data_IF_037734711670
#
_entry.id   IF_037734711670
#
_cell.length_a   1.000
_cell.length_b   1.000
_cell.length_c   1.000
_cell.angle_alpha   90.00
_cell.angle_beta   90.00
_cell.angle_gamma   90.00
#
_symmetry.space_group_name_H-M   'P 1'
#
loop_
_entity.id
_entity.type
_entity.pdbx_description
1 polymer ?
#
# COMPACT_ATOMS: atom_id res chain seq x y z
N UNK A 1 -54.25 -3.22 -11.96
CA UNK A 1 -53.93 -5.03 -12.83
C UNK A 1 -53.33 -4.88 -13.77
N UNK A 2 -52.26 -4.86 -13.78
CA UNK A 2 -51.16 -5.22 -14.98
C UNK A 2 -50.13 -5.91 -14.29
N UNK A 3 -49.64 -7.48 -14.38
CA UNK A 3 -48.50 -7.98 -14.14
C UNK A 3 -47.66 -7.68 -15.03
N UNK A 4 -46.23 -8.10 -14.48
CA UNK A 4 -45.23 -9.01 -13.19
C UNK A 4 -43.87 -8.98 -13.90
N UNK A 5 -42.68 -9.44 -12.51
CA UNK A 5 -41.78 -8.54 -12.27
C UNK A 5 -40.12 -9.15 -12.91
N UNK A 6 -39.06 -9.00 -13.26
CA UNK A 6 -38.28 -9.69 -13.47
C UNK A 6 -36.50 -9.36 -13.86
N UNK A 7 -36.23 -8.24 -12.44
CA UNK A 7 -35.03 -7.74 -12.56
C UNK A 7 -34.66 -8.43 -10.64
N UNK A 8 -33.89 -9.91 -10.54
CA UNK A 8 -33.79 -9.70 -9.27
C UNK A 8 -32.39 -8.64 -8.97
N UNK A 9 -32.49 -8.35 -7.80
CA UNK A 9 -31.65 -7.76 -7.27
C UNK A 9 -30.19 -7.67 -7.17
N UNK A 10 -29.85 -6.59 -7.79
CA UNK A 10 -28.30 -6.57 -8.08
C UNK A 10 -27.69 -6.97 -7.32
N UNK A 11 -27.06 -8.52 -6.71
CA UNK A 11 -26.29 -8.13 -5.45
C UNK A 11 -25.00 -8.16 -5.94
N UNK A 12 -24.30 -7.02 -6.94
CA UNK A 12 -22.93 -6.58 -7.40
C UNK A 12 -22.42 -5.39 -6.73
N UNK A 13 -21.87 -5.70 -6.49
CA UNK A 13 -21.21 -4.19 -5.38
C UNK A 13 -19.36 -4.12 -5.01
N UNK A 14 -18.51 -2.91 -4.79
CA UNK A 14 -17.44 -2.89 -4.68
C UNK A 14 -17.29 -3.06 -3.10
N UNK A 15 -16.09 -3.58 -3.32
CA UNK A 15 -15.65 -3.17 -1.52
C UNK A 15 -13.94 -2.85 -1.73
N UNK A 16 -13.88 -1.67 -0.77
CA UNK A 16 -12.32 -1.17 -0.99
C UNK A 16 -11.75 -1.59 0.42
N UNK A 17 -10.43 -1.23 0.22
CA UNK A 17 -9.58 -1.50 2.22
C UNK A 17 -8.31 -1.14 1.86
N UNK A 18 -8.42 -0.58 2.94
CA UNK A 18 -6.33 -0.03 2.59
C UNK A 18 -5.50 -0.08 3.66
N UNK A 19 -4.37 -0.59 3.52
CA UNK A 19 -3.38 -0.75 4.64
C UNK A 19 -1.87 0.02 4.41
N UNK A 20 -1.79 0.41 5.57
CA UNK A 20 -0.51 1.04 5.89
C UNK A 20 0.26 0.87 7.23
N UNK A 21 2.22 0.63 6.97
CA UNK A 21 2.61 0.35 8.45
C UNK A 21 3.75 1.11 8.20
N UNK A 22 3.39 2.50 8.52
CA UNK A 22 4.72 3.80 8.50
C UNK A 22 5.98 3.13 9.61
N UNK A 23 5.12 2.50 11.18
CA UNK A 23 6.18 2.66 12.02
C UNK A 23 7.08 1.33 11.34
N UNK A 24 6.31 0.07 11.47
CA UNK A 24 7.05 -0.72 10.57
C UNK A 24 7.86 -0.75 9.67
N UNK A 25 7.96 -0.11 8.68
CA UNK A 25 8.51 0.23 7.28
C UNK A 25 9.75 1.19 8.30
N UNK A 26 9.72 1.65 8.70
CA UNK A 26 11.04 2.50 9.59
C UNK A 26 11.36 1.62 10.00
N UNK A 27 11.27 0.49 10.62
CA UNK A 27 12.29 -0.81 11.94
C UNK A 27 12.73 -1.82 10.60
N UNK A 28 11.68 -2.03 9.47
CA UNK A 28 12.05 -3.30 8.67
C UNK A 28 11.32 -2.82 7.41
N UNK A 29 11.85 -2.65 6.43
CA UNK A 29 11.11 -2.22 4.71
C UNK A 29 10.68 -3.88 4.30
N UNK A 30 10.79 -4.74 4.83
CA UNK A 30 10.28 -5.72 3.57
C UNK A 30 9.15 -6.17 4.95
N UNK A 31 9.07 -6.10 6.15
CA UNK A 31 7.83 -6.85 6.89
C UNK A 31 6.96 -5.27 6.63
N UNK A 32 7.17 -4.32 6.94
CA UNK A 32 6.16 -2.85 6.54
C UNK A 32 5.41 -3.12 5.67
N UNK A 33 6.13 -3.71 4.32
CA UNK A 33 5.49 -3.41 3.14
C UNK A 33 4.32 -4.99 3.11
N UNK A 34 4.86 -6.32 3.60
CA UNK A 34 4.06 -7.50 3.74
C UNK A 34 2.82 -7.29 4.79
N UNK A 35 2.33 -6.39 5.51
CA UNK A 35 2.01 -6.02 6.60
C UNK A 35 1.15 -4.82 5.94
N UNK A 36 1.28 -4.22 5.30
CA UNK A 36 0.87 -3.18 4.22
C UNK A 36 -0.33 -3.86 3.16
N UNK A 37 -0.04 -4.90 2.93
CA UNK A 37 -1.17 -5.77 2.03
C UNK A 37 -1.81 -6.07 2.65
N UNK A 38 -1.25 -7.38 3.56
CA UNK A 38 -2.04 -8.22 4.42
C UNK A 38 -2.92 -7.15 5.22
N UNK A 39 -2.61 -6.20 5.90
CA UNK A 39 -4.11 -5.21 6.42
C UNK A 39 -4.93 -4.88 5.51
N UNK A 40 -4.73 -4.63 4.15
CA UNK A 40 -5.76 -4.10 3.34
C UNK A 40 -6.55 -5.49 2.81
N UNK A 41 -6.03 -6.67 2.81
CA UNK A 41 -6.82 -7.81 2.27
C UNK A 41 -7.45 -8.07 3.84
N UNK A 42 -6.90 -8.24 5.18
CA UNK A 42 -7.95 -8.32 6.19
C UNK A 42 -8.86 -7.96 6.20
N UNK A 43 -8.70 -6.19 5.72
CA UNK A 43 -10.32 -5.53 5.50
C UNK A 43 -11.40 -6.40 4.53
N UNK A 44 -10.78 -6.64 3.62
CA UNK A 44 -11.80 -7.73 2.90
C UNK A 44 -12.14 -8.77 2.88
N UNK A 45 -11.64 -9.17 4.15
CA UNK A 45 -12.04 -11.01 4.61
C UNK A 45 -13.60 -10.87 4.96
N UNK A 46 -14.24 -9.85 5.09
CA UNK A 46 -16.03 -10.26 5.26
C UNK A 46 -16.04 -9.64 4.03
N UNK A 47 -15.87 -9.80 3.04
CA UNK A 47 -16.59 -9.57 1.51
C UNK A 47 -16.77 -11.05 1.00
N UNK A 48 -18.38 -10.82 0.68
CA UNK A 48 -18.24 -11.87 -0.83
C UNK A 48 -17.05 -12.14 -1.81
N UNK A 49 -15.60 -12.23 -2.24
CA UNK A 49 -15.28 -12.18 -3.12
C UNK A 49 -15.23 -13.48 -3.37
N UNK A 50 -15.35 -13.53 -4.80
CA UNK A 50 -14.90 -14.97 -5.18
C UNK A 50 -13.26 -15.44 -5.51
N UNK A 51 -12.12 -14.99 -6.11
CA UNK A 51 -10.93 -15.48 -5.66
C UNK A 51 -10.10 -14.06 -5.78
N UNK A 52 -9.10 -14.26 -5.54
CA UNK A 52 -7.94 -13.40 -5.04
C UNK A 52 -7.82 -12.39 -6.07
N UNK A 53 -8.07 -13.22 -7.13
CA UNK A 53 -7.50 -13.18 -8.82
C UNK A 53 -8.37 -11.54 -9.36
N UNK A 54 -9.88 -11.60 -8.73
CA UNK A 54 -10.36 -10.58 -8.86
C UNK A 54 -10.48 -8.95 -7.53
N UNK A 55 -9.25 -9.10 -6.70
CA UNK A 55 -8.80 -8.31 -6.21
C UNK A 55 -7.49 -6.92 -6.96
N UNK A 56 -8.05 -5.82 -7.58
CA UNK A 56 -7.32 -4.71 -7.80
C UNK A 56 -6.63 -4.23 -6.67
N UNK A 57 -5.41 -4.21 -7.12
CA UNK A 57 -4.63 -3.63 -5.88
C UNK A 57 -3.76 -2.53 -6.67
N UNK A 58 -4.13 -1.24 -6.14
CA UNK A 58 -2.94 -0.11 -6.59
C UNK A 58 -2.13 0.30 -4.96
N UNK A 59 -0.59 0.88 -5.39
CA UNK A 59 0.27 0.80 -4.78
C UNK A 59 0.65 1.92 -4.79
N UNK A 60 0.88 2.68 -3.73
CA UNK A 60 1.39 4.29 -3.36
C UNK A 60 2.62 4.10 -2.76
N UNK A 61 4.02 4.37 -3.34
CA UNK A 61 4.77 4.36 -2.71
C UNK A 61 5.47 5.60 -2.16
N UNK A 62 5.85 6.20 -0.87
CA UNK A 62 6.22 7.27 -0.45
C UNK A 62 7.40 7.16 0.12
N UNK A 63 8.40 7.31 -0.04
CA UNK A 63 9.85 6.90 0.06
C UNK A 63 10.70 7.75 0.06
N UNK A 64 11.99 8.42 1.20
CA UNK A 64 12.87 9.34 0.87
C UNK A 64 14.04 8.54 0.20
N UNK A 65 13.96 7.84 -1.28
CA UNK A 65 14.77 7.47 -1.86
C UNK A 65 16.34 7.51 -2.58
N UNK A 66 15.86 9.09 -2.31
CA UNK A 66 16.99 10.03 -2.48
C UNK A 66 18.62 10.08 -1.72
N UNK A 67 18.11 9.62 -0.04
CA UNK A 67 18.66 9.23 0.85
C UNK A 67 19.70 8.39 0.46
N UNK A 68 20.97 8.31 1.41
CA UNK A 68 21.68 6.96 1.71
C UNK A 68 21.07 5.94 1.51
N UNK A 69 21.41 4.67 1.39
CA UNK A 69 20.50 3.79 1.93
C UNK A 69 18.95 3.20 1.47
N UNK A 70 18.16 4.14 1.53
CA UNK A 70 16.61 4.61 1.62
C UNK A 70 16.26 3.83 0.22
N UNK A 71 17.30 3.96 -1.03
CA UNK A 71 16.84 3.28 -2.47
C UNK A 71 16.90 1.93 -1.95
N UNK A 72 18.26 1.37 -1.09
CA UNK A 72 18.04 -0.25 -1.39
C UNK A 72 16.97 -0.57 -0.29
N UNK A 73 16.64 -0.45 0.64
CA UNK A 73 15.63 -0.21 1.41
C UNK A 73 14.22 -0.28 0.86
N UNK A 74 13.58 0.55 -0.17
CA UNK A 74 12.52 0.24 -0.80
C UNK A 74 12.68 -0.55 -2.44
N UNK A 75 13.90 -1.04 -1.99
CA UNK A 75 13.90 -2.24 -3.59
C UNK A 75 13.75 -3.29 -2.60
N UNK A 76 14.63 -3.67 -1.03
CA UNK A 76 13.86 -4.42 -0.07
C UNK A 76 12.35 -5.18 -0.13
N UNK A 77 12.19 -3.92 0.33
CA UNK A 77 10.10 -3.92 0.67
C UNK A 77 9.52 -4.19 -0.90
N UNK A 78 9.90 -3.61 -1.90
CA UNK A 78 9.00 -4.00 -3.23
C UNK A 78 9.58 -5.73 -3.80
N UNK A 79 10.54 -5.83 -3.29
CA UNK A 79 10.96 -7.37 -3.68
C UNK A 79 10.25 -8.74 -2.62
N UNK A 80 10.29 -8.22 -1.37
CA UNK A 80 9.51 -8.80 -0.60
C UNK A 80 7.72 -8.59 -0.77
N UNK A 81 7.61 -7.50 -1.25
CA UNK A 81 6.18 -7.45 -1.62
C UNK A 81 5.88 -8.63 -3.25
N UNK A 82 6.53 -8.66 -3.84
CA UNK A 82 6.08 -9.09 -5.11
C UNK A 82 6.32 -10.72 -4.16
N UNK A 83 7.25 -10.90 -4.06
CA UNK A 83 7.57 -12.59 -3.14
C UNK A 83 5.88 -12.99 -3.10
N UNK A 84 5.41 -12.12 -2.19
CA UNK A 84 4.27 -12.10 -0.97
C UNK A 84 3.01 -11.96 -2.44
N UNK A 85 2.88 -11.74 -2.99
CA UNK A 85 1.86 -11.41 -4.11
C UNK A 85 1.74 -12.59 -5.32
N UNK A 86 3.08 -12.85 -5.51
CA UNK A 86 3.32 -14.05 -6.49
C UNK A 86 2.50 -15.55 -5.54
N UNK A 87 2.87 -15.61 -3.98
CA UNK A 87 2.49 -16.56 -3.31
C UNK A 87 1.20 -16.38 -3.38
N UNK A 88 0.31 -15.68 -2.81
CA UNK A 88 -1.25 -14.97 -2.86
C UNK A 88 -1.76 -15.32 -4.26
N UNK A 89 -1.42 -14.61 -5.36
CA UNK A 89 -2.14 -14.74 -6.53
C UNK A 89 -2.63 -13.33 -6.98
N UNK A 90 -2.15 -12.77 -6.05
CA UNK A 90 -2.93 -11.25 -6.06
C UNK A 90 -1.73 -10.23 -7.21
N UNK A 91 -2.09 -9.35 -8.12
CA UNK A 91 -1.73 -8.19 -8.64
C UNK A 91 -1.85 -7.08 -8.97
N UNK A 92 -0.70 -5.92 -8.58
CA UNK A 92 -1.06 -5.10 -8.86
C UNK A 92 -1.31 -4.21 -10.20
N UNK A 93 -2.22 -3.21 -9.98
CA UNK A 93 -2.82 -2.96 -11.47
C UNK A 93 -2.60 -1.73 -11.48
N UNK A 94 -2.23 -0.61 -10.36
CA UNK A 94 -1.95 0.69 -10.55
C UNK A 94 -0.92 1.18 -9.33
N UNK A 95 -0.83 1.94 -9.51
CA UNK A 95 0.24 2.87 -8.43
C UNK A 95 0.77 4.07 -8.76
N UNK A 96 1.26 4.89 -7.40
CA UNK A 96 2.04 6.23 -7.55
C UNK A 96 3.47 6.06 -6.58
N UNK A 97 4.59 6.92 -7.14
CA UNK A 97 5.28 7.10 -6.81
C UNK A 97 5.75 8.53 -5.80
N UNK A 98 6.43 8.69 -4.74
CA UNK A 98 6.62 9.93 -4.68
C UNK A 98 7.61 10.08 -3.66
N UNK A 99 8.79 10.13 -4.23
CA UNK A 99 10.43 9.67 -3.73
C UNK A 99 11.04 11.04 -3.25
N UNK A 100 10.27 11.64 -3.11
CA UNK A 100 11.10 13.02 -2.26
C UNK A 100 10.70 12.94 -0.54
N UNK A 101 10.36 12.14 0.21
CA UNK A 101 9.73 12.19 1.30
C UNK A 101 10.76 12.84 2.42
N UNK A 102 11.29 13.61 2.31
CA UNK A 102 12.14 14.29 3.30
C UNK A 102 12.42 15.46 3.97
N UNK A 103 12.65 16.21 5.05
CA UNK A 103 12.11 17.33 5.19
C UNK A 103 13.66 17.28 6.05
N UNK A 104 14.27 18.73 5.25
CA UNK A 104 15.53 19.01 6.54
C UNK A 104 15.11 20.15 7.40
N UNK A 105 15.63 20.18 8.72
CA UNK A 105 15.12 20.92 9.66
C UNK A 105 16.52 22.02 9.44
N UNK A 106 16.29 23.39 9.65
CA UNK A 106 17.69 24.06 10.06
C UNK A 106 17.20 24.71 11.49
N UNK A 107 19.07 24.93 11.94
CA UNK A 107 18.89 25.91 13.37
C UNK A 107 18.81 27.33 13.46
N UNK A 108 18.66 27.79 14.84
CA UNK A 108 18.78 29.07 14.72
C UNK A 108 19.00 29.85 13.55
N UNK A 109 20.76 29.44 13.48
CA UNK A 109 21.57 30.11 12.36
C UNK A 109 21.03 29.90 11.45
N UNK A 110 20.19 29.14 10.64
CA UNK A 110 20.03 28.67 9.38
C UNK A 110 20.81 27.64 8.66
N UNK A 111 21.75 26.67 9.45
CA UNK A 111 22.55 25.72 9.13
C UNK A 111 21.45 24.61 9.21
N UNK A 112 21.87 23.49 8.52
CA UNK A 112 20.97 22.58 8.83
C UNK A 112 21.25 21.04 9.63
N UNK A 113 19.98 21.43 10.58
CA UNK A 113 20.23 20.28 12.10
C UNK A 113 19.91 19.12 11.70
N UNK A 114 18.64 18.86 11.45
CA UNK A 114 18.01 17.38 11.23
C UNK A 114 17.44 16.91 9.58
N UNK A 115 17.46 15.30 9.60
CA UNK A 115 16.87 15.55 8.30
C UNK A 115 15.79 14.28 9.02
N UNK A 116 14.59 15.07 8.66
CA UNK A 116 13.38 13.90 9.04
C UNK A 116 12.91 13.31 7.71
N UNK A 117 12.28 12.10 7.82
CA UNK A 117 12.10 10.91 6.71
C UNK A 117 10.87 10.55 7.46
N UNK A 118 9.88 10.38 6.47
CA UNK A 118 8.72 9.18 6.13
C UNK A 118 8.07 8.78 4.63
N UNK A 119 9.11 7.15 5.43
CA UNK A 119 9.22 6.04 4.49
C UNK A 119 7.35 5.98 4.86
N UNK A 120 6.76 5.52 3.81
CA UNK A 120 4.52 4.92 3.91
C UNK A 120 4.84 4.21 2.59
N UNK A 121 4.41 3.51 2.78
CA UNK A 121 3.99 2.47 1.66
C UNK A 121 1.75 2.17 2.06
N UNK A 122 1.28 2.87 0.89
CA UNK A 122 -0.26 2.70 1.22
C UNK A 122 -0.78 2.09 0.28
N UNK A 123 -1.69 0.78 0.50
CA UNK A 123 -2.13 -0.43 -0.46
C UNK A 123 -3.82 0.56 -0.38
N UNK A 124 -4.76 0.55 -1.61
CA UNK A 124 -5.69 0.49 -1.67
C UNK A 124 -6.32 -0.10 -2.66
#
# INVERSE_FOLDING_TARGET
>A
MSLVPHTPPQQEGVATSTGEQPVVTTVNPAAGARLSLMEALAGLCMAPITTFKDIKCSVNWMWPAKLKGEGYAMYVACSSLCSLMVHLGVAVDGGKDSLGMAAQTLDDHGQAKEVVKAPVTRWT
#
